data_IF_574701076082
#
_entry.id   IF_574701076082
#
_cell.length_a   1.000
_cell.length_b   1.000
_cell.length_c   1.000
_cell.angle_alpha   90.00
_cell.angle_beta   90.00
_cell.angle_gamma   90.00
#
_symmetry.space_group_name_H-M   'P 1'
#
loop_
_entity.id
_entity.type
_entity.pdbx_description
1 polymer ?
#
# COMPACT_ATOMS: atom_id res chain seq x y z
N UNK A 1 7.31 24.21 -23.04
CA UNK A 1 6.51 25.42 -23.39
C UNK A 1 7.25 26.72 -23.40
N UNK A 2 7.13 27.38 -24.16
CA UNK A 2 7.55 29.05 -24.22
C UNK A 2 7.71 29.65 -23.30
N UNK A 3 8.39 30.97 -23.29
CA UNK A 3 8.72 31.47 -22.01
C UNK A 3 7.44 32.53 -22.23
N UNK A 4 6.87 33.02 -21.09
CA UNK A 4 5.48 34.28 -21.08
C UNK A 4 6.53 35.26 -20.31
N UNK A 5 7.69 35.52 -19.98
CA UNK A 5 7.87 36.65 -19.43
C UNK A 5 7.10 37.74 -20.14
N UNK A 6 6.92 37.99 -20.98
CA UNK A 6 6.68 39.30 -21.38
C UNK A 6 4.96 40.06 -21.18
N UNK A 7 4.78 38.76 -20.69
CA UNK A 7 2.91 39.05 -20.03
C UNK A 7 3.42 39.41 -18.56
N UNK A 8 4.36 40.10 -18.00
CA UNK A 8 5.05 40.06 -16.52
C UNK A 8 5.53 41.59 -16.69
N UNK A 9 4.74 42.40 -15.99
CA UNK A 9 5.35 43.85 -15.69
C UNK A 9 5.93 43.94 -14.31
N UNK A 10 6.90 44.86 -13.68
CA UNK A 10 7.12 45.37 -12.51
C UNK A 10 6.73 46.72 -12.26
N UNK A 11 6.40 46.88 -11.07
CA UNK A 11 6.36 47.86 -10.58
C UNK A 11 6.24 48.53 -9.20
N UNK A 12 6.76 49.52 -8.88
CA UNK A 12 7.23 50.32 -7.49
C UNK A 12 6.26 50.33 -6.53
N UNK A 13 6.61 49.47 -5.43
CA UNK A 13 6.04 49.46 -4.09
C UNK A 13 6.38 50.78 -3.68
N UNK A 14 7.35 50.89 -3.15
CA UNK A 14 7.74 51.74 -1.60
C UNK A 14 8.79 52.79 -2.66
N UNK A 15 8.70 54.00 -1.69
CA UNK A 15 9.70 55.15 -1.91
C UNK A 15 11.26 54.71 -1.90
N UNK A 16 11.42 53.53 -1.60
CA UNK A 16 12.88 52.97 -1.50
C UNK A 16 13.44 52.06 -2.79
N UNK A 17 12.40 51.93 -3.73
CA UNK A 17 12.69 51.42 -4.86
C UNK A 17 12.55 50.13 -4.95
N UNK A 18 11.76 49.53 -4.02
CA UNK A 18 11.18 47.88 -4.05
C UNK A 18 10.58 47.58 -5.21
N UNK A 19 10.83 46.38 -6.08
CA UNK A 19 9.70 46.07 -7.15
C UNK A 19 9.13 45.42 -7.22
N UNK A 20 8.22 45.05 -7.36
CA UNK A 20 6.79 43.36 -7.47
C UNK A 20 6.72 43.59 -8.79
N UNK A 21 6.56 42.57 -9.03
CA UNK A 21 6.15 41.77 -10.49
C UNK A 21 4.11 41.69 -10.60
N UNK A 22 3.33 41.74 -11.52
CA UNK A 22 2.83 41.19 -11.45
C UNK A 22 1.98 40.95 -13.08
N UNK A 23 1.08 40.04 -13.28
CA UNK A 23 0.53 39.96 -14.36
C UNK A 23 -0.85 39.99 -14.87
N UNK A 24 -1.37 40.05 -16.16
CA UNK A 24 -2.95 40.31 -16.31
C UNK A 24 -3.47 38.62 -16.09
N UNK A 25 -2.66 38.18 -15.71
CA UNK A 25 -3.50 36.33 -15.82
C UNK A 25 -3.44 36.05 -14.30
N UNK A 26 -2.61 36.85 -13.32
CA UNK A 26 -2.54 36.64 -11.92
C UNK A 26 -4.03 35.72 -11.40
N UNK A 27 -5.39 36.10 -11.75
CA UNK A 27 -6.46 36.06 -11.62
C UNK A 27 -7.49 35.08 -12.24
N UNK A 28 -6.52 34.84 -13.99
CA UNK A 28 -6.76 33.69 -14.27
C UNK A 28 -7.56 32.57 -14.25
N UNK A 29 -8.13 32.13 -14.57
CA UNK A 29 -9.05 30.50 -14.48
C UNK A 29 -7.56 29.39 -14.54
N UNK A 30 -6.41 29.45 -15.12
CA UNK A 30 -5.33 28.74 -14.97
C UNK A 30 -4.39 29.22 -14.33
N UNK A 31 -4.51 30.26 -13.42
CA UNK A 31 -3.37 30.81 -12.81
C UNK A 31 -2.53 31.93 -14.26
N UNK A 32 -1.48 32.22 -13.38
CA UNK A 32 -0.13 33.01 -14.26
C UNK A 32 0.42 31.88 -14.72
N UNK A 33 0.53 32.50 -16.13
CA UNK A 33 1.39 31.68 -17.17
C UNK A 33 3.00 31.60 -16.80
N UNK A 34 3.59 30.39 -16.95
CA UNK A 34 4.97 29.87 -16.81
C UNK A 34 6.06 31.75 -17.46
N UNK A 35 7.33 32.04 -16.64
CA UNK A 35 7.84 32.91 -17.02
C UNK A 35 9.24 32.09 -18.03
N UNK A 36 9.85 31.12 -17.59
CA UNK A 36 10.49 30.08 -17.68
C UNK A 36 10.03 29.16 -19.19
N UNK A 37 11.35 29.90 -20.52
CA UNK A 37 11.30 28.57 -20.72
C UNK A 37 11.54 27.28 -20.44
N UNK A 38 10.64 26.38 -21.20
CA UNK A 38 10.81 24.60 -20.78
C UNK A 38 11.01 23.62 -21.28
N UNK A 39 11.72 22.88 -21.77
CA UNK A 39 12.27 21.98 -22.71
C UNK A 39 12.66 20.73 -22.18
N UNK A 40 12.29 19.70 -22.53
CA UNK A 40 12.87 18.42 -21.96
C UNK A 40 12.22 17.01 -22.89
N UNK A 41 12.98 16.63 -22.82
CA UNK A 41 12.90 14.80 -23.32
C UNK A 41 12.94 13.92 -21.86
N UNK A 42 11.28 13.16 -22.00
CA UNK A 42 11.05 11.78 -21.02
C UNK A 42 11.98 10.53 -22.03
N UNK A 43 12.43 9.87 -20.98
CA UNK A 43 12.50 8.64 -21.35
C UNK A 43 11.85 7.44 -20.73
N UNK A 44 11.04 7.13 -20.87
CA UNK A 44 10.61 5.39 -20.22
C UNK A 44 10.45 4.35 -21.03
N UNK A 45 11.10 3.33 -20.42
CA UNK A 45 10.95 2.11 -20.69
C UNK A 45 10.34 0.84 -19.85
N UNK A 46 9.14 0.45 -20.61
CA UNK A 46 8.04 -0.73 -20.07
C UNK A 46 9.26 -2.14 -20.56
N UNK A 47 9.47 -3.06 -19.60
CA UNK A 47 9.16 -3.84 -19.64
C UNK A 47 8.55 -5.12 -18.95
N UNK A 48 8.23 -6.50 -19.48
CA UNK A 48 7.56 -7.64 -19.20
C UNK A 48 8.51 -9.04 -18.89
N UNK A 49 8.40 -9.44 -18.62
CA UNK A 49 9.28 -10.91 -18.36
C UNK A 49 8.18 -12.21 -18.12
N UNK A 50 8.37 -13.03 -18.84
CA UNK A 50 7.30 -14.36 -18.47
C UNK A 50 8.48 -15.34 -18.60
N UNK A 51 8.44 -16.33 -17.93
CA UNK A 51 9.50 -18.27 -18.03
C UNK A 51 8.31 -18.97 -18.47
N UNK A 52 8.34 -19.80 -19.67
CA UNK A 52 7.73 -21.32 -19.44
C UNK A 52 8.49 -22.06 -18.74
N UNK A 53 7.74 -22.56 -17.38
CA UNK A 53 8.18 -23.75 -16.97
C UNK A 53 7.51 -25.07 -17.35
N UNK A 54 8.13 -26.29 -17.45
CA UNK A 54 8.00 -27.46 -17.54
C UNK A 54 6.62 -27.53 -16.57
N UNK A 55 5.39 -28.45 -17.18
CA UNK A 55 4.53 -28.89 -15.99
C UNK A 55 5.16 -30.01 -14.96
N UNK A 56 4.79 -30.32 -14.16
CA UNK A 56 5.04 -31.29 -12.92
C UNK A 56 4.40 -32.64 -13.39
N UNK A 57 3.06 -32.24 -14.10
CA UNK A 57 2.45 -33.41 -14.10
C UNK A 57 2.84 -33.93 -15.19
N UNK A 58 2.67 -35.27 -15.38
CA UNK A 58 3.09 -36.02 -16.27
C UNK A 58 2.18 -36.60 -17.41
N UNK A 59 0.79 -35.63 -17.60
CA UNK A 59 -0.28 -35.68 -17.85
C UNK A 59 -0.55 -34.16 -19.10
N UNK A 60 0.24 -33.67 -18.88
CA UNK A 60 -0.10 -32.04 -19.56
C UNK A 60 1.54 -31.53 -20.47
N UNK A 61 1.70 -32.06 -21.67
CA UNK A 61 2.71 -30.99 -22.46
C UNK A 61 2.59 -29.91 -22.40
N UNK A 62 1.69 -29.50 -22.02
CA UNK A 62 2.14 -27.14 -22.49
C UNK A 62 3.01 -27.01 -20.92
N UNK A 63 3.70 -26.52 -21.70
CA UNK A 63 4.59 -25.46 -20.82
C UNK A 63 3.56 -24.31 -19.39
N UNK A 64 3.95 -24.54 -18.46
CA UNK A 64 2.67 -23.50 -18.02
C UNK A 64 3.96 -21.90 -17.37
N UNK A 65 2.94 -21.15 -18.12
CA UNK A 65 3.62 -19.52 -18.24
C UNK A 65 3.50 -19.43 -16.60
N UNK A 66 4.67 -18.34 -16.28
CA UNK A 66 4.89 -17.84 -14.98
C UNK A 66 5.42 -16.47 -15.43
N UNK A 67 4.62 -15.42 -14.80
CA UNK A 67 5.20 -14.09 -15.12
C UNK A 67 6.01 -13.84 -14.01
N UNK A 68 6.93 -13.52 -14.47
CA UNK A 68 8.15 -13.26 -13.53
C UNK A 68 8.15 -11.46 -12.89
N UNK A 69 8.35 -10.83 -13.93
CA UNK A 69 7.37 -9.28 -13.67
C UNK A 69 6.30 -9.09 -14.81
N UNK A 70 5.53 -8.58 -14.26
CA UNK A 70 4.24 -7.78 -15.01
C UNK A 70 4.60 -6.63 -15.81
N UNK A 71 5.30 -5.88 -15.11
CA UNK A 71 5.65 -4.55 -15.71
C UNK A 71 6.96 -3.73 -14.59
N UNK A 72 8.33 -3.93 -15.91
CA UNK A 72 9.16 -3.39 -15.27
C UNK A 72 9.38 -2.03 -15.49
N UNK A 73 8.96 -0.98 -15.00
CA UNK A 73 8.99 0.33 -15.63
C UNK A 73 10.43 1.21 -14.92
N UNK A 74 10.94 1.77 -15.97
CA UNK A 74 12.77 2.79 -15.75
C UNK A 74 12.20 3.81 -16.29
N UNK A 75 12.21 5.07 -15.90
CA UNK A 75 11.73 6.18 -16.18
C UNK A 75 12.78 6.83 -16.12
N UNK A 76 13.29 8.17 -16.64
CA UNK A 76 13.83 9.59 -16.13
C UNK A 76 13.43 10.79 -17.71
N UNK A 77 14.42 11.79 -17.11
CA UNK A 77 14.00 12.85 -18.23
C UNK A 77 15.25 13.62 -18.16
N UNK A 78 15.33 14.66 -19.13
CA UNK A 78 16.54 15.01 -19.63
C UNK A 78 15.66 16.13 -20.14
N UNK A 79 16.50 17.72 -19.47
CA UNK A 79 16.43 18.73 -19.11
C UNK A 79 16.80 19.56 -19.92
N UNK A 80 16.65 20.37 -21.61
CA UNK A 80 17.32 20.98 -22.61
C UNK A 80 17.42 22.36 -22.14
N UNK A 81 15.88 23.05 -21.11
CA UNK A 81 16.24 24.89 -20.78
C UNK A 81 17.29 24.88 -19.33
N UNK A 82 17.46 23.40 -18.33
CA UNK A 82 17.81 23.61 -17.72
C UNK A 82 19.69 23.94 -17.72
N UNK A 83 19.88 25.06 -16.39
CA UNK A 83 21.38 25.02 -16.77
C UNK A 83 22.54 23.79 -16.09
N UNK A 84 21.58 23.67 -15.12
CA UNK A 84 22.48 22.86 -13.95
C UNK A 84 21.41 21.51 -13.64
N UNK A 85 21.62 20.35 -13.40
CA UNK A 85 20.67 19.43 -13.21
C UNK A 85 19.97 18.73 -14.00
N UNK A 86 20.78 18.52 -15.64
CA UNK A 86 19.88 18.35 -16.71
C UNK A 86 18.88 17.00 -16.32
N UNK A 87 19.81 16.23 -15.79
CA UNK A 87 19.05 14.68 -16.04
C UNK A 87 18.13 14.62 -14.53
N UNK A 88 17.18 14.15 -14.76
CA UNK A 88 16.39 14.03 -13.83
C UNK A 88 16.61 12.22 -13.00
N UNK A 89 16.44 12.48 -11.64
CA UNK A 89 16.51 11.05 -11.22
C UNK A 89 16.31 9.86 -11.82
N UNK A 90 16.44 8.82 -11.90
CA UNK A 90 16.19 7.37 -12.68
C UNK A 90 14.85 6.54 -11.57
N UNK A 91 13.71 6.72 -11.83
CA UNK A 91 13.02 5.80 -11.14
C UNK A 91 12.79 4.71 -12.06
N UNK A 92 12.65 3.46 -10.88
CA UNK A 92 12.35 2.37 -11.27
C UNK A 92 11.25 1.62 -10.09
N UNK A 93 10.17 1.11 -10.89
CA UNK A 93 8.82 0.59 -10.59
C UNK A 93 8.71 -0.64 -10.62
N UNK A 94 8.45 -2.03 -10.24
CA UNK A 94 7.77 -3.12 -10.54
C UNK A 94 6.72 -3.60 -9.63
N UNK A 95 6.27 -4.74 -10.02
CA UNK A 95 5.32 -5.69 -9.51
C UNK A 95 5.70 -6.65 -9.78
N UNK A 96 5.95 -7.70 -8.90
CA UNK A 96 5.97 -9.40 -8.79
C UNK A 96 4.73 -9.76 -7.94
N UNK A 97 4.18 -11.15 -8.33
CA UNK A 97 3.32 -11.42 -8.12
C UNK A 97 3.74 -13.19 -7.85
N UNK A 98 3.85 -13.74 -7.30
CA UNK A 98 3.78 -15.12 -7.48
C UNK A 98 3.11 -16.00 -6.32
N UNK A 99 2.90 -17.37 -6.46
CA UNK A 99 1.65 -18.23 -5.81
C UNK A 99 0.22 -17.88 -6.11
N UNK A 100 -0.08 -18.01 -7.91
CA UNK A 100 -0.96 -17.62 -7.94
C UNK A 100 -1.96 -16.22 -7.23
N UNK A 101 -0.74 -15.41 -7.56
CA UNK A 101 -1.57 -13.86 -6.79
C UNK A 101 -1.04 -13.89 -5.26
N UNK A 102 -1.31 -14.83 -4.48
CA UNK A 102 -1.30 -14.91 -3.09
C UNK A 102 0.04 -14.09 -2.76
N UNK A 103 1.32 -13.72 -3.15
CA UNK A 103 2.35 -13.02 -2.76
C UNK A 103 2.47 -12.08 -3.50
N UNK A 104 1.97 -10.81 -2.95
CA UNK A 104 2.35 -9.62 -4.37
C UNK A 104 3.55 -8.95 -3.19
N UNK A 105 4.52 -8.19 -4.76
CA UNK A 105 5.35 -7.44 -4.19
C UNK A 105 5.53 -6.30 -5.00
N UNK A 106 5.92 -4.97 -4.23
CA UNK A 106 5.87 -3.68 -5.35
C UNK A 106 6.90 -3.07 -4.67
N UNK A 107 7.80 -3.03 -5.91
CA UNK A 107 9.70 -2.69 -6.06
C UNK A 107 9.79 -1.18 -6.77
N UNK A 108 9.76 0.11 -5.64
CA UNK A 108 10.36 1.26 -5.94
C UNK A 108 11.63 1.58 -5.95
N UNK A 109 12.65 2.04 -6.73
CA UNK A 109 13.76 2.73 -6.76
C UNK A 109 13.83 3.85 -6.76
N UNK A 110 14.59 4.78 -6.49
CA UNK A 110 15.21 6.31 -7.37
C UNK A 110 16.19 6.15 -6.74
N UNK A 111 17.01 6.80 -8.17
CA UNK A 111 18.30 6.71 -8.29
C UNK A 111 19.12 7.81 -9.08
N UNK A 112 19.85 8.21 -8.53
CA UNK A 112 20.91 9.78 -8.58
C UNK A 112 21.76 9.81 -9.61
N UNK A 113 21.90 10.08 -10.75
CA UNK A 113 22.93 10.35 -11.49
C UNK A 113 24.15 11.08 -11.18
N UNK A 114 23.74 12.04 -10.41
CA UNK A 114 24.47 13.04 -9.80
C UNK A 114 25.55 12.69 -8.27
N UNK A 115 26.66 13.17 -8.07
CA UNK A 115 27.46 12.88 -7.13
C UNK A 115 27.04 13.37 -6.03
N UNK A 116 27.79 13.46 -4.72
CA UNK A 116 27.56 14.10 -3.14
C UNK A 116 29.03 14.92 -3.25
N UNK A 117 29.05 15.98 -2.61
CA UNK A 117 29.91 17.22 -2.04
C UNK A 117 30.34 16.20 -0.92
N UNK A 118 31.59 16.83 -0.13
CA UNK A 118 31.74 16.05 0.93
C UNK A 118 31.11 16.58 2.28
N UNK A 119 30.15 17.32 2.03
CA UNK A 119 29.21 18.22 2.93
C UNK A 119 27.72 17.22 2.56
N UNK A 120 27.71 16.03 2.01
CA UNK A 120 26.69 15.50 1.43
C UNK A 120 25.55 16.25 0.65
N UNK A 121 25.62 17.09 0.07
CA UNK A 121 25.15 18.08 -0.99
C UNK A 121 25.03 16.80 -2.15
N UNK A 122 24.22 17.85 -2.77
CA UNK A 122 24.15 17.17 -4.53
C UNK A 122 24.86 17.64 -5.40
N UNK A 123 26.21 17.65 -6.06
CA UNK A 123 26.65 18.23 -7.18
C UNK A 123 26.28 18.43 -8.63
N UNK A 124 26.69 19.13 -9.41
CA UNK A 124 26.46 18.75 -10.84
C UNK A 124 27.48 18.38 -11.48
N UNK A 125 27.91 17.19 -11.14
CA UNK A 125 28.70 16.26 -11.65
C UNK A 125 28.37 14.91 -11.31
N UNK A 126 28.45 14.16 -12.34
CA UNK A 126 27.78 12.74 -13.00
C UNK A 126 28.69 12.07 -11.68
N UNK A 127 28.18 11.00 -10.92
CA UNK A 127 28.79 9.88 -10.35
C UNK A 127 29.48 9.52 -10.78
N UNK A 128 29.52 9.25 -12.01
CA UNK A 128 30.54 8.28 -12.54
C UNK A 128 31.82 8.69 -12.74
N UNK A 129 31.86 10.11 -13.04
CA UNK A 129 32.59 10.92 -13.43
C UNK A 129 33.37 11.44 -11.83
N UNK A 130 32.89 11.46 -10.80
CA UNK A 130 33.00 11.41 -9.14
C UNK A 130 33.73 10.21 -8.72
N UNK A 131 33.98 8.77 -9.36
CA UNK A 131 34.75 7.72 -8.68
C UNK A 131 33.79 6.84 -8.53
N UNK A 132 32.42 7.08 -8.45
CA UNK A 132 31.26 6.24 -7.82
C UNK A 132 31.02 5.59 -9.20
N UNK A 133 29.38 4.83 -9.02
CA UNK A 133 28.70 3.77 -9.68
C UNK A 133 28.28 5.37 -11.06
N UNK A 134 27.54 4.28 -12.10
CA UNK A 134 27.05 4.82 -13.00
C UNK A 134 25.39 5.89 -12.44
N UNK A 135 25.02 5.42 -11.40
CA UNK A 135 23.95 6.09 -10.65
C UNK A 135 23.91 5.65 -9.50
N UNK A 136 23.44 6.52 -8.30
CA UNK A 136 23.28 6.54 -7.07
C UNK A 136 22.27 6.62 -6.12
N UNK A 137 21.97 4.55 -5.81
CA UNK A 137 20.41 4.96 -5.02
C UNK A 137 20.04 5.92 -3.86
N UNK A 138 19.42 6.27 -4.04
CA UNK A 138 19.14 7.72 -3.56
C UNK A 138 18.00 7.06 -2.59
N UNK A 139 17.12 6.47 -2.98
CA UNK A 139 15.71 5.46 -2.38
C UNK A 139 15.26 4.44 -2.73
N UNK A 140 14.29 3.48 -1.57
CA UNK A 140 13.68 1.91 -2.28
C UNK A 140 12.73 1.82 -1.39
N UNK A 141 11.82 1.32 -1.84
CA UNK A 141 10.51 1.00 -1.13
C UNK A 141 10.11 -0.69 -1.73
N UNK A 142 9.56 -1.12 -0.73
CA UNK A 142 9.31 -2.47 -0.93
C UNK A 142 8.06 -2.77 0.01
N UNK A 143 6.96 -2.60 -1.04
CA UNK A 143 5.78 -3.57 -0.33
C UNK A 143 5.57 -4.76 -0.50
N UNK A 144 5.21 -5.55 0.53
CA UNK A 144 4.78 -7.00 0.34
C UNK A 144 3.78 -7.22 0.67
N UNK A 145 2.65 -8.18 0.17
CA UNK A 145 1.17 -8.51 0.78
C UNK A 145 1.40 -10.23 0.24
N UNK A 146 1.03 -10.88 1.68
CA UNK A 146 0.90 -12.29 1.38
C UNK A 146 -0.66 -12.54 2.38
N UNK A 147 -1.12 -13.06 1.34
CA UNK A 147 -2.32 -13.75 1.82
C UNK A 147 -2.50 -15.00 1.80
N UNK A 148 -2.79 -15.97 3.16
CA UNK A 148 -3.21 -17.13 3.18
C UNK A 148 -4.47 -17.49 3.77
N UNK A 149 -5.07 -18.58 3.18
CA UNK A 149 -6.54 -18.95 3.46
C UNK A 149 -6.53 -20.74 3.71
N UNK A 150 -7.77 -21.39 3.52
CA UNK A 150 -7.71 -22.40 3.83
C UNK A 150 -7.70 -23.17 2.37
N UNK A 151 -7.49 -22.45 1.73
CA UNK A 151 -7.42 -23.15 0.20
C UNK A 151 -5.58 -23.26 -0.60
N UNK A 152 -4.71 -22.64 0.07
CA UNK A 152 -3.56 -21.96 0.03
C UNK A 152 -3.04 -23.25 -0.44
N UNK A 153 -3.57 -24.38 1.31
CA UNK A 153 -2.90 -25.82 1.40
C UNK A 153 -3.54 -26.73 0.75
N UNK A 154 -4.22 -26.54 -0.22
CA UNK A 154 -5.21 -27.29 -0.81
C UNK A 154 -4.30 -27.79 -1.92
N UNK A 155 -3.63 -29.03 -2.58
CA UNK A 155 -3.18 -29.60 -3.47
C UNK A 155 -4.09 -29.71 -4.30
N UNK A 156 -4.11 -29.18 -5.70
CA UNK A 156 -4.62 -29.34 -6.67
C UNK A 156 -4.59 -30.37 -7.05
N UNK A 157 -5.72 -31.14 -6.01
CA UNK A 157 -6.56 -32.07 -6.63
C UNK A 157 -7.56 -31.83 -7.54
N UNK A 158 -7.18 -32.51 -9.02
CA UNK A 158 -8.43 -33.13 -9.44
C UNK A 158 -9.54 -31.37 -9.94
N UNK A 159 -9.41 -30.59 -11.47
CA UNK A 159 -10.09 -29.94 -12.59
C UNK A 159 -10.85 -31.19 -12.55
N UNK A 160 -11.92 -31.52 -12.27
CA UNK A 160 -13.02 -32.00 -12.96
C UNK A 160 -13.99 -31.15 -13.50
N UNK A 161 -14.30 -30.55 -15.14
CA UNK A 161 -14.90 -30.29 -15.80
C UNK A 161 -16.18 -29.41 -15.05
N UNK A 162 -16.27 -28.03 -14.77
CA UNK A 162 -17.25 -27.01 -15.26
C UNK A 162 -16.77 -25.83 -15.83
N UNK A 163 -16.77 -25.57 -17.20
CA UNK A 163 -17.40 -24.45 -17.81
C UNK A 163 -18.19 -23.22 -16.92
N UNK A 164 -17.51 -22.32 -16.55
CA UNK A 164 -18.61 -21.25 -16.43
C UNK A 164 -17.51 -19.82 -16.36
N UNK A 165 -17.59 -19.39 -17.87
CA UNK A 165 -17.51 -17.91 -17.89
C UNK A 165 -16.99 -17.01 -16.71
N UNK A 166 -16.13 -16.22 -17.31
CA UNK A 166 -15.79 -14.79 -17.27
C UNK A 166 -15.90 -14.22 -15.95
N UNK A 167 -14.84 -13.84 -15.29
CA UNK A 167 -14.50 -13.06 -14.53
C UNK A 167 -12.69 -13.16 -14.15
N UNK A 168 -12.02 -12.97 -15.45
CA UNK A 168 -10.80 -12.48 -15.24
C UNK A 168 -10.72 -11.11 -15.18
N UNK A 169 -10.93 -10.27 -13.96
CA UNK A 169 -10.32 -9.25 -13.75
C UNK A 169 -10.25 -8.86 -12.52
N UNK A 170 -10.08 -9.06 -11.31
CA UNK A 170 -9.66 -8.33 -10.05
C UNK A 170 -8.77 -9.33 -9.34
N UNK A 171 -7.59 -8.97 -9.98
CA UNK A 171 -6.03 -10.24 -9.18
C UNK A 171 -5.31 -8.97 -8.79
N UNK A 172 -4.89 -7.57 -9.51
CA UNK A 172 -4.19 -6.71 -9.12
C UNK A 172 -4.65 -6.11 -7.67
N UNK A 173 -3.99 -5.86 -6.51
CA UNK A 173 -4.69 -4.95 -5.25
C UNK A 173 -4.53 -3.62 -6.11
N UNK A 174 -5.96 -3.08 -5.49
CA UNK A 174 -6.06 -1.60 -6.47
C UNK A 174 -5.02 -1.04 -5.84
N UNK A 175 -3.95 -0.04 -6.31
CA UNK A 175 -3.26 0.60 -5.56
C UNK A 175 -2.83 1.40 -4.70
N UNK A 176 -4.47 1.62 -4.83
CA UNK A 176 -5.18 2.94 -3.36
C UNK A 176 -5.64 2.23 -1.93
N UNK A 177 -5.72 0.42 -2.33
CA UNK A 177 -5.78 -0.60 -1.23
C UNK A 177 -4.05 -0.91 -0.33
N UNK A 178 -3.26 -0.97 -1.38
CA UNK A 178 -1.68 -0.39 -0.91
C UNK A 178 -1.50 1.10 -0.73
N UNK A 179 -1.65 1.75 -0.74
CA UNK A 179 -1.38 3.00 -0.16
C UNK A 179 -2.25 3.19 1.44
N UNK A 180 -3.19 2.86 1.21
CA UNK A 180 -4.08 2.56 2.22
C UNK A 180 -3.84 2.09 3.02
N UNK A 181 -3.04 0.48 2.93
CA UNK A 181 -2.17 -0.31 4.27
C UNK A 181 -1.11 0.18 4.40
N UNK A 182 0.31 1.31 3.33
CA UNK A 182 0.95 1.64 3.64
C UNK A 182 1.52 2.50 4.16
N UNK A 183 0.06 3.52 4.12
CA UNK A 183 0.24 4.69 4.92
C UNK A 183 0.99 5.12 5.76
N UNK A 184 2.34 5.78 5.17
CA UNK A 184 3.51 6.25 6.00
C UNK A 184 3.33 6.56 7.40
N UNK A 185 3.80 6.03 8.00
CA UNK A 185 4.01 5.91 9.50
C UNK A 185 3.65 7.04 10.68
N UNK A 186 2.25 6.82 10.14
CA UNK A 186 1.50 7.38 11.32
C UNK A 186 0.79 6.26 12.45
N UNK A 187 0.56 6.20 13.68
CA UNK A 187 0.49 4.98 14.44
C UNK A 187 -1.58 4.70 14.16
N UNK A 188 -2.09 6.14 13.58
CA UNK A 188 -3.30 6.08 13.32
C UNK A 188 -4.12 5.10 11.97
N UNK A 189 -3.07 4.60 11.01
CA UNK A 189 -3.49 4.60 9.95
C UNK A 189 -2.95 2.91 9.05
N UNK A 190 -1.97 2.65 10.48
CA UNK A 190 -1.68 0.92 9.96
C UNK A 190 -2.32 0.32 9.90
N UNK A 191 -3.61 0.40 10.61
CA UNK A 191 -4.28 -1.12 10.52
C UNK A 191 -5.92 -1.13 10.02
N UNK A 192 -5.83 0.13 9.10
CA UNK A 192 -7.48 0.72 8.68
C UNK A 192 -8.40 1.02 10.00
N UNK A 193 -9.38 1.50 9.72
CA UNK A 193 -10.36 1.61 10.71
C UNK A 193 -10.77 0.55 10.79
N UNK A 194 -11.31 0.15 12.19
CA UNK A 194 -12.08 -1.21 12.81
C UNK A 194 -13.21 -0.83 12.00
N UNK A 195 -14.14 -0.39 11.14
CA UNK A 195 -14.93 -0.46 10.33
C UNK A 195 -14.73 -1.16 9.17
N UNK A 196 -13.30 -1.40 8.65
CA UNK A 196 -13.01 -1.84 7.32
C UNK A 196 -13.10 -3.74 7.53
N UNK A 197 -12.82 -4.26 8.67
CA UNK A 197 -12.73 -5.75 9.29
C UNK A 197 -14.16 -5.87 9.31
N UNK A 198 -15.15 -4.95 9.78
CA UNK A 198 -16.79 -5.19 9.45
C UNK A 198 -17.01 -5.27 7.84
N UNK A 199 -17.20 -4.28 7.25
CA UNK A 199 -17.33 -4.15 5.53
C UNK A 199 -16.73 -5.28 4.97
N UNK A 200 -15.59 -5.82 4.80
CA UNK A 200 -14.94 -7.15 4.32
C UNK A 200 -15.81 -8.45 4.24
N UNK A 201 -16.49 -7.97 5.61
CA UNK A 201 -17.60 -9.53 5.91
C UNK A 201 -18.28 -9.45 5.23
N UNK A 202 -19.77 -8.44 5.63
CA UNK A 202 -21.04 -8.21 4.59
C UNK A 202 -21.14 -9.06 3.28
N UNK A 203 -20.44 -8.65 2.25
CA UNK A 203 -20.23 -8.83 1.06
C UNK A 203 -19.90 -10.71 0.23
N UNK A 204 -19.70 -11.83 1.44
CA UNK A 204 -19.80 -13.00 1.07
C UNK A 204 -21.39 -13.55 1.05
N UNK A 205 -21.97 -13.39 0.05
CA UNK A 205 -22.86 -14.04 -0.47
C UNK A 205 -23.18 -15.45 0.34
N UNK A 206 -24.58 -15.19 1.22
CA UNK A 206 -25.29 -16.19 1.90
C UNK A 206 -25.76 -16.80 0.76
N UNK A 207 -24.80 -17.76 0.45
CA UNK A 207 -25.81 -19.38 -0.41
C UNK A 207 -26.23 -20.30 0.83
N UNK A 208 -27.22 -20.28 0.87
CA UNK A 208 -28.11 -21.30 1.75
C UNK A 208 -27.56 -22.35 1.19
N UNK A 209 -26.61 -22.88 2.45
CA UNK A 209 -26.91 -24.07 3.23
C UNK A 209 -27.49 -24.93 3.90
N UNK A 210 -28.32 -25.70 3.82
CA UNK A 210 -29.23 -26.15 4.07
C UNK A 210 -28.07 -26.76 5.12
N UNK A 211 -28.48 -26.78 6.26
CA UNK A 211 -28.11 -27.43 8.04
C UNK A 211 -28.38 -28.63 7.56
N UNK A 212 -26.99 -29.35 7.16
CA UNK A 212 -27.08 -31.11 7.90
C UNK A 212 -26.31 -30.84 9.09
N UNK A 213 -27.12 -31.45 10.03
CA UNK A 213 -27.33 -31.65 11.22
C UNK A 213 -25.69 -33.08 11.14
N UNK A 214 -24.57 -32.54 11.05
CA UNK A 214 -23.58 -33.72 10.78
C UNK A 214 -22.55 -32.73 12.16
N UNK A 215 -22.99 -32.87 13.58
CA UNK A 215 -22.06 -32.24 14.55
C UNK A 215 -20.91 -32.30 14.68
N UNK A 216 -20.06 -32.99 14.09
CA UNK A 216 -18.18 -33.47 14.27
C UNK A 216 -17.70 -33.31 12.96
N UNK A 217 -17.00 -32.28 12.90
CA UNK A 217 -15.74 -31.88 12.11
C UNK A 217 -16.48 -30.45 11.24
N UNK A 218 -16.78 -29.30 11.43
CA UNK A 218 -16.56 -28.26 11.07
C UNK A 218 -15.40 -27.41 10.70
N UNK A 219 -15.21 -27.66 9.29
CA UNK A 219 -14.00 -26.97 8.50
C UNK A 219 -13.66 -25.92 9.20
N UNK A 220 -12.99 -25.08 9.89
CA UNK A 220 -12.43 -23.99 10.55
C UNK A 220 -12.06 -22.90 9.32
N UNK A 221 -12.97 -22.22 9.43
CA UNK A 221 -12.16 -21.09 7.60
C UNK A 221 -12.03 -20.26 8.60
N UNK A 222 -10.29 -19.96 7.83
CA UNK A 222 -9.37 -18.64 8.35
C UNK A 222 -8.68 -18.67 7.03
N UNK A 223 -8.39 -16.90 7.63
CA UNK A 223 -7.63 -16.11 6.47
C UNK A 223 -6.59 -15.43 7.47
N UNK A 224 -5.42 -15.37 7.13
CA UNK A 224 -3.99 -14.31 7.44
C UNK A 224 -3.91 -13.30 5.94
N UNK A 225 -3.49 -12.52 6.63
CA UNK A 225 -2.59 -11.34 5.60
C UNK A 225 -1.65 -11.18 6.26
N UNK A 226 -0.24 -11.23 5.95
CA UNK A 226 0.90 -10.65 6.20
C UNK A 226 1.12 -9.35 5.53
N UNK A 227 1.51 -8.62 5.70
CA UNK A 227 2.45 -6.98 5.15
C UNK A 227 3.72 -6.33 5.61
N UNK A 228 4.39 -6.91 4.88
CA UNK A 228 6.17 -6.13 4.85
C UNK A 228 5.87 -5.15 4.02
N UNK A 229 6.59 -3.73 4.81
CA UNK A 229 7.19 -2.65 4.45
C UNK A 229 8.26 -2.46 5.16
N UNK A 230 9.15 -1.91 3.87
CA UNK A 230 10.54 -1.57 4.24
C UNK A 230 10.62 -0.33 3.25
N UNK A 231 11.46 0.95 3.43
CA UNK A 231 11.72 1.92 3.19
C UNK A 231 12.92 2.33 3.46
N UNK A 232 14.11 2.36 2.66
CA UNK A 232 15.28 2.64 2.14
C UNK A 232 15.65 4.43 2.14
N UNK A 233 16.27 4.96 2.67
CA UNK A 233 16.56 6.18 2.53
C UNK A 233 18.04 6.50 2.31
N UNK A 234 18.51 7.00 1.51
CA UNK A 234 20.05 7.51 0.94
C UNK A 234 20.48 8.65 0.03
N UNK A 235 19.20 9.93 0.39
CA UNK A 235 19.54 10.86 -0.60
C UNK A 235 20.67 11.65 -0.22
N UNK A 236 20.83 11.60 1.13
CA UNK A 236 22.34 12.02 1.82
C UNK A 236 23.30 11.64 2.33
N UNK A 237 23.50 10.04 1.83
CA UNK A 237 24.62 9.02 2.18
C UNK A 237 24.38 8.55 3.28
N UNK A 238 23.53 8.74 3.76
CA UNK A 238 22.65 8.18 5.56
C UNK A 238 22.94 6.88 5.58
N UNK A 239 22.45 6.49 4.43
CA UNK A 239 22.20 4.81 4.36
C UNK A 239 21.08 4.50 5.84
N UNK A 240 19.87 4.93 5.72
CA UNK A 240 19.07 4.62 6.84
C UNK A 240 17.62 3.84 6.38
N UNK A 241 17.39 3.03 6.87
CA UNK A 241 16.08 2.41 6.66
C UNK A 241 14.78 3.01 8.21
N UNK A 242 14.43 4.14 7.14
CA UNK A 242 13.29 4.89 7.45
C UNK A 242 12.09 3.95 7.87
N UNK A 243 11.60 2.88 7.36
CA UNK A 243 10.60 2.09 7.73
C UNK A 243 11.10 0.78 7.55
N UNK A 244 10.76 0.01 8.03
CA UNK A 244 11.14 -1.50 8.67
C UNK A 244 9.87 -2.53 9.71
N UNK A 245 8.91 -2.66 9.01
CA UNK A 245 7.61 -3.55 9.81
C UNK A 245 6.93 -4.29 8.79
N UNK A 246 6.27 -4.99 9.48
CA UNK A 246 5.88 -6.18 9.26
C UNK A 246 4.50 -6.18 10.18
N UNK A 247 3.20 -6.58 9.55
CA UNK A 247 1.47 -6.25 9.68
C UNK A 247 1.47 -7.74 9.99
N UNK A 248 0.43 -8.13 10.76
CA UNK A 248 -0.19 -9.62 10.63
C UNK A 248 -1.50 -9.44 10.92
N UNK A 249 -2.65 -9.72 9.76
CA UNK A 249 -4.04 -9.62 10.35
C UNK A 249 -4.37 -10.84 10.22
N UNK A 250 -5.25 -11.52 10.83
CA UNK A 250 -6.34 -12.59 10.60
C UNK A 250 -7.10 -12.91 11.03
N UNK A 251 -8.20 -13.89 10.35
CA UNK A 251 -9.90 -13.93 11.46
C UNK A 251 -9.59 -15.76 11.15
N UNK A 252 -10.55 -15.65 12.02
CA UNK A 252 -10.73 -17.15 12.19
C UNK A 252 -12.31 -17.57 12.76
N UNK A 253 -13.46 -17.99 11.88
CA UNK A 253 -14.72 -18.73 11.87
C UNK A 253 -14.44 -19.89 13.06
N UNK A 254 -14.76 -19.64 13.88
CA UNK A 254 -14.43 -20.83 15.40
C UNK A 254 -15.75 -21.36 14.90
N UNK A 255 -16.93 -20.64 14.95
CA UNK A 255 -18.07 -21.60 14.44
C UNK A 255 -18.88 -20.80 13.53
N UNK A 256 -20.41 -21.09 13.19
CA UNK A 256 -20.60 -20.04 11.52
C UNK A 256 -21.25 -19.33 12.32
N UNK A 257 -21.55 -18.66 13.56
CA UNK A 257 -21.95 -18.07 14.60
C UNK A 257 -20.84 -17.09 15.33
N UNK A 258 -19.59 -17.87 15.32
CA UNK A 258 -18.51 -17.08 15.84
C UNK A 258 -17.58 -16.36 15.03
N UNK A 259 -16.60 -15.52 15.12
CA UNK A 259 -15.90 -14.99 14.31
C UNK A 259 -14.64 -14.63 15.20
N UNK A 260 -13.88 -14.24 15.07
CA UNK A 260 -12.75 -14.11 15.81
C UNK A 260 -11.46 -13.41 15.23
N UNK A 261 -11.23 -12.20 14.91
CA UNK A 261 -10.07 -11.49 14.41
C UNK A 261 -9.41 -10.86 15.52
N UNK A 262 -7.87 -10.99 14.27
CA UNK A 262 -6.49 -10.42 15.27
C UNK A 262 -5.61 -9.09 13.94
N UNK A 263 -5.30 -8.42 14.84
CA UNK A 263 -4.45 -7.52 13.89
C UNK A 263 -3.43 -7.14 14.73
N UNK A 264 -2.48 -7.15 14.44
CA UNK A 264 -0.74 -6.75 14.88
C UNK A 264 0.32 -6.34 14.26
N UNK A 265 1.44 -5.97 14.49
CA UNK A 265 2.32 -5.63 14.13
C UNK A 265 3.69 -5.39 14.66
N UNK A 266 4.90 -5.70 14.30
CA UNK A 266 6.18 -5.41 14.50
C UNK A 266 7.18 -4.24 13.73
N UNK A 267 7.56 -3.44 14.47
CA UNK A 267 8.14 -2.25 13.74
C UNK A 267 9.76 -2.93 14.32
N UNK A 268 10.70 -3.31 13.25
CA UNK A 268 12.18 -3.61 13.30
C UNK A 268 13.03 -2.56 14.05
N UNK A 269 12.08 -1.71 13.24
CA UNK A 269 13.38 0.00 13.48
C UNK A 269 13.69 0.05 14.75
N UNK A 270 11.85 0.49 15.44
CA UNK A 270 11.57 0.85 16.95
C UNK A 270 11.34 -0.32 17.74
N UNK A 271 12.19 -1.54 17.56
CA UNK A 271 12.05 -3.20 18.41
C UNK A 271 10.98 -3.25 19.19
N UNK A 272 9.81 -2.64 18.36
CA UNK A 272 8.51 -3.23 19.43
C UNK A 272 7.20 -3.53 18.52
N UNK A 273 6.10 -4.06 19.25
CA UNK A 273 5.21 -4.31 18.89
C UNK A 273 3.95 -3.02 18.67
N UNK A 274 3.74 -3.33 17.23
CA UNK A 274 3.28 -2.02 17.17
C UNK A 274 1.60 -2.09 17.84
N UNK A 275 0.57 -1.76 17.27
CA UNK A 275 -1.47 -1.65 17.59
C UNK A 275 -1.62 -2.81 17.57
N UNK A 276 -1.96 -3.63 18.61
CA UNK A 276 -2.60 -4.74 18.42
C UNK A 276 -4.21 -4.69 18.88
N UNK A 277 -5.07 -5.34 18.02
CA UNK A 277 -6.09 -5.46 18.41
C UNK A 277 -7.09 -6.75 18.17
N UNK A 278 -7.44 -7.11 19.55
CA UNK A 278 -8.71 -8.55 19.27
C UNK A 278 -9.91 -7.94 18.88
N UNK A 279 -10.83 -8.36 17.58
CA UNK A 279 -12.45 -8.30 17.30
C UNK A 279 -13.00 -9.50 17.66
N UNK A 280 -14.39 -9.48 18.63
CA UNK A 280 -14.82 -11.10 18.36
C UNK A 280 -16.11 -10.98 18.24
N UNK A 281 -16.94 -11.25 17.12
CA UNK A 281 -18.01 -11.17 16.54
C UNK A 281 -19.03 -12.25 17.01
N UNK A 282 -19.76 -11.99 17.28
CA UNK A 282 -21.02 -13.56 17.64
C UNK A 282 -22.17 -12.63 17.28
N UNK A 283 -22.95 -13.72 16.15
CA UNK A 283 -24.28 -13.80 16.07
C UNK A 283 -25.17 -14.80 17.05
N UNK A 284 -25.94 -14.07 17.71
CA UNK A 284 -26.53 -14.59 18.54
C UNK A 284 -28.66 -14.64 18.29
N UNK A 285 -28.69 -14.78 16.28
CA UNK A 285 -29.59 -15.06 15.93
C UNK A 285 -30.21 -13.57 15.84
N UNK A 286 -31.38 -13.06 16.53
CA UNK A 286 -31.95 -11.72 16.55
C UNK A 286 -30.76 -10.53 17.06
N UNK A 287 -29.75 -10.93 17.80
CA UNK A 287 -28.90 -10.00 18.53
C UNK A 287 -27.41 -10.20 17.88
N UNK A 288 -26.67 -9.12 17.52
CA UNK A 288 -25.02 -9.00 17.43
C UNK A 288 -24.39 -8.87 18.52
N UNK A 289 -23.38 -9.11 19.04
CA UNK A 289 -22.12 -8.76 19.65
C UNK A 289 -21.28 -8.90 18.95
N UNK A 290 -20.40 -7.69 19.94
CA UNK A 290 -18.94 -7.24 18.89
C UNK A 290 -18.24 -6.66 20.33
N UNK A 291 -16.72 -7.39 20.43
CA UNK A 291 -16.15 -7.02 21.50
C UNK A 291 -14.90 -6.68 20.61
N UNK A 292 -14.53 -5.67 20.98
CA UNK A 292 -13.07 -4.90 20.12
C UNK A 292 -12.21 -4.78 21.66
N UNK A 293 -10.89 -5.35 21.39
CA UNK A 293 -9.89 -4.97 22.68
C UNK A 293 -8.33 -4.35 22.44
N UNK A 294 -7.82 -3.94 22.72
CA UNK A 294 -6.41 -3.48 22.11
C UNK A 294 -5.66 -3.54 23.90
N UNK A 295 -5.23 -4.37 23.86
CA UNK A 295 -4.51 -4.88 25.44
C UNK A 295 -3.54 -4.29 25.87
N UNK A 296 -2.75 -3.03 25.49
CA UNK A 296 -1.70 -2.20 25.39
C UNK A 296 -1.21 -1.60 24.68
N UNK A 297 -0.43 -0.48 25.43
CA UNK A 297 0.32 0.77 24.60
C UNK A 297 -0.79 1.96 25.21
N UNK A 298 -0.11 2.97 24.59
CA UNK A 298 -0.95 4.22 24.42
C UNK A 298 -2.40 4.37 24.30
N UNK A 299 -2.98 3.56 23.11
CA UNK A 299 -4.08 3.25 22.68
C UNK A 299 -4.77 2.12 23.69
N UNK A 300 -4.46 1.90 24.60
CA UNK A 300 -5.13 0.16 25.00
C UNK A 300 -7.04 0.86 25.52
N UNK A 301 -7.86 0.30 24.66
CA UNK A 301 -9.00 0.34 25.31
C UNK A 301 -9.78 -0.90 25.04
N UNK A 302 -11.18 -0.57 25.17
CA UNK A 302 -12.22 -1.92 24.60
C UNK A 302 -13.27 -1.48 24.74
N UNK A 303 -14.05 -2.10 23.66
CA UNK A 303 -15.45 -1.70 23.15
C UNK A 303 -16.19 -3.12 23.43
N UNK A 304 -17.16 -2.92 23.83
CA UNK A 304 -18.43 -4.22 23.88
C UNK A 304 -19.78 -3.37 23.76
N UNK A 305 -20.47 -4.36 22.35
CA UNK A 305 -21.78 -3.89 22.08
C UNK A 305 -22.84 -5.09 21.98
N UNK A 306 -23.62 -5.02 22.44
CA UNK A 306 -24.86 -5.74 21.61
C UNK A 306 -25.84 -5.20 21.77
N UNK A 307 -26.56 -5.55 20.54
CA UNK A 307 -27.64 -4.65 20.17
C UNK A 307 -28.93 -6.05 19.29
N UNK A 308 -29.88 -5.58 19.14
CA UNK A 308 -31.22 -6.07 18.33
C UNK A 308 -30.31 -6.00 16.73
N UNK A 309 -30.45 -6.91 15.87
CA UNK A 309 -30.44 -6.58 13.86
C UNK A 309 -31.80 -6.34 13.58
N UNK A 310 -32.51 -6.23 13.81
CA UNK A 310 -33.29 -5.37 13.54
C UNK A 310 -33.84 -3.91 13.69
N UNK A 311 -33.59 -3.27 12.50
CA UNK A 311 -33.82 -1.72 12.46
C UNK A 311 -35.20 -1.16 13.05
N UNK A 312 -36.03 -1.79 13.02
CA UNK A 312 -37.14 -1.04 14.29
C UNK A 312 -36.88 -1.36 15.58
N UNK A 313 -36.23 -1.81 15.81
CA UNK A 313 -35.63 -2.09 17.26
C UNK A 313 -34.36 -1.51 17.87
N UNK A 314 -33.53 -1.04 17.07
CA UNK A 314 -32.25 -0.41 17.00
C UNK A 314 -32.11 0.34 18.27
N UNK A 315 -32.80 0.55 19.26
CA UNK A 315 -32.21 1.54 20.43
C UNK A 315 -32.20 0.45 21.65
N UNK A 316 -32.82 -1.31 21.13
CA UNK A 316 -32.71 -1.79 21.58
C UNK A 316 -31.38 -2.53 21.97
N UNK A 317 -30.17 -1.72 22.26
CA UNK A 317 -28.79 -1.87 22.58
C UNK A 317 -28.17 -1.58 24.14
N UNK A 318 -26.78 -2.33 23.96
CA UNK A 318 -26.11 -1.47 25.23
C UNK A 318 -24.74 -1.95 25.20
N UNK A 319 -24.12 -0.73 24.87
CA UNK A 319 -22.43 -0.75 24.32
C UNK A 319 -21.97 -0.34 25.98
N UNK A 320 -20.72 -0.58 25.76
CA UNK A 320 -19.66 0.10 27.32
C UNK A 320 -18.28 0.04 26.24
N UNK A 321 -17.68 1.09 26.51
CA UNK A 321 -16.26 1.24 26.55
C UNK A 321 -15.04 1.66 27.50
N UNK A 322 -13.97 1.64 27.18
CA UNK A 322 -13.12 1.99 27.59
C UNK A 322 -11.96 2.67 26.98
N UNK A 323 -12.15 4.04 27.01
CA UNK A 323 -11.31 4.74 26.27
C UNK A 323 -10.01 4.87 26.79
N UNK A 324 -8.38 5.09 25.70
CA UNK A 324 -7.50 4.89 26.53
C UNK A 324 -7.50 6.47 27.05
N UNK A 325 -6.36 6.44 27.98
CA UNK A 325 -6.09 7.32 29.14
C UNK A 325 -5.45 8.66 28.60
N UNK A 326 -6.00 9.58 28.39
CA UNK A 326 -5.93 10.81 27.46
C UNK A 326 -4.60 11.31 28.70
N UNK A 327 -3.17 11.36 28.54
CA UNK A 327 -2.40 12.27 29.21
C UNK A 327 -2.25 13.42 28.45
N UNK A 328 -2.72 14.53 29.07
CA UNK A 328 -2.38 15.95 28.84
C UNK A 328 -1.38 16.25 28.79
N UNK A 329 -0.56 16.48 28.50
CA UNK A 329 0.81 17.13 28.71
C UNK A 329 0.81 18.49 27.96
#
# INVERSE_FOLDING_TARGET
QPSFERYYDTYIIDARGNTAEYTRFENALFGAPSKGYSSGIGISINNSLEAKVKSKDSTSMEPKKITIFSNLNISTSYSISSEEFKWSPVRMSTALSFFENKLATNLNATFDPYALDENLNRINVLNIKNGGGLLRLTSANMNMNFRLDNDTFKKASKKSDKKKNEEEEKGILDLSEIERLSGGGRDDDLFGRSNDFSNSRINKNQENKTVNDKLYFTKIDWSMKLAYQLTYNNSRGQNDFSNNSLMVSGDVDLTPKWKVGVSSGYDFKGKGVTYTQFVIDRDLNSWKLNFSWVPFGQRASWYFFIGIKSGLLSDLKYDKRREPDRNFY
#
